data_IF_209557521464
#
_entry.id   IF_209557521464
#
_cell.length_a   1.000
_cell.length_b   1.000
_cell.length_c   1.000
_cell.angle_alpha   90.00
_cell.angle_beta   90.00
_cell.angle_gamma   90.00
#
_symmetry.space_group_name_H-M   'P 1'
#
loop_
_entity.id
_entity.type
_entity.pdbx_description
1 polymer ?
#
# COMPACT_ATOMS: atom_id res chain seq x y z
N UNK A 1 -18.43 42.86 1.27
CA UNK A 1 -16.90 42.25 2.05
C UNK A 1 -17.97 41.21 2.87
N UNK A 2 -18.66 40.77 3.78
CA UNK A 2 -19.21 40.16 4.10
C UNK A 2 -19.92 38.69 2.80
N UNK A 3 -21.00 39.33 1.67
CA UNK A 3 -20.91 37.86 0.83
C UNK A 3 -19.93 36.95 -0.31
N UNK A 4 -18.93 37.45 0.07
CA UNK A 4 -17.70 36.81 -0.99
C UNK A 4 -17.10 35.91 0.19
N UNK A 5 -17.58 36.65 1.85
CA UNK A 5 -16.80 35.27 2.54
C UNK A 5 -17.59 34.21 2.93
N UNK A 6 -19.11 34.50 2.98
CA UNK A 6 -19.86 33.46 3.03
C UNK A 6 -19.78 32.84 1.98
N UNK A 7 -19.90 32.82 0.70
CA UNK A 7 -19.69 32.14 -0.62
C UNK A 7 -18.47 31.49 -0.40
N UNK A 8 -17.29 31.69 -0.40
CA UNK A 8 -15.52 30.97 -0.16
C UNK A 8 -16.31 29.83 1.14
N UNK A 9 -16.91 30.56 2.37
CA UNK A 9 -17.22 29.54 3.21
C UNK A 9 -18.04 28.28 3.02
N UNK A 10 -18.78 28.28 2.01
CA UNK A 10 -19.56 27.34 1.17
C UNK A 10 -18.88 26.36 0.69
N UNK A 11 -17.94 27.44 -0.36
CA UNK A 11 -17.01 26.39 -1.29
C UNK A 11 -16.42 25.30 -0.58
N UNK A 12 -15.38 25.98 0.86
CA UNK A 12 -14.90 25.34 1.68
C UNK A 12 -15.30 23.82 2.21
N UNK A 13 -17.01 24.15 2.90
CA UNK A 13 -17.67 23.38 3.16
C UNK A 13 -17.61 21.96 2.25
N UNK A 14 -18.22 22.52 1.18
CA UNK A 14 -18.54 21.44 -0.04
C UNK A 14 -17.47 20.56 0.05
N UNK A 15 -16.61 21.46 -0.68
CA UNK A 15 -15.28 20.71 -0.86
C UNK A 15 -14.89 19.67 0.26
N UNK A 16 -14.42 19.74 1.41
CA UNK A 16 -14.62 19.33 2.67
C UNK A 16 -15.24 18.06 2.80
N UNK A 17 -16.58 18.04 2.48
CA UNK A 17 -17.81 16.99 2.71
C UNK A 17 -17.50 15.81 1.44
N UNK A 18 -17.54 16.51 0.02
CA UNK A 18 -16.61 15.79 -1.03
C UNK A 18 -15.43 15.32 -0.87
N UNK A 19 -14.74 15.51 -0.48
CA UNK A 19 -13.30 14.29 0.34
C UNK A 19 -13.92 13.79 1.24
N UNK A 20 -13.94 13.98 2.47
CA UNK A 20 -14.85 12.97 3.25
C UNK A 20 -14.98 11.56 2.69
N UNK A 21 -16.11 12.16 1.73
CA UNK A 21 -17.52 10.96 1.28
C UNK A 21 -16.26 9.90 0.17
N UNK A 22 -15.46 10.84 -0.02
CA UNK A 22 -14.38 10.08 -1.30
C UNK A 22 -13.76 8.92 -0.25
N UNK A 23 -13.01 9.67 0.55
CA UNK A 23 -12.07 8.70 1.37
C UNK A 23 -12.77 7.32 1.90
N UNK A 24 -14.26 8.04 2.84
CA UNK A 24 -15.24 6.61 3.23
C UNK A 24 -15.94 5.74 2.31
N UNK A 25 -16.05 6.08 0.89
CA UNK A 25 -16.11 4.96 0.02
C UNK A 25 -14.80 3.70 -0.55
N UNK A 26 -13.56 5.01 -0.80
CA UNK A 26 -12.27 4.12 -0.99
C UNK A 26 -12.10 3.41 -0.04
N UNK A 27 -12.39 3.64 1.18
CA UNK A 27 -12.09 2.99 2.25
C UNK A 27 -12.83 1.20 2.61
N UNK A 28 -14.39 1.53 2.43
CA UNK A 28 -15.24 0.89 2.15
C UNK A 28 -14.51 -0.49 1.04
N UNK A 29 -14.28 0.15 0.02
CA UNK A 29 -13.90 -0.60 -1.19
C UNK A 29 -12.39 -1.53 -0.60
N UNK A 30 -11.73 -0.81 0.25
CA UNK A 30 -10.80 -1.39 0.71
C UNK A 30 -11.42 -2.61 1.79
N UNK A 31 -12.18 -2.91 2.63
CA UNK A 31 -12.62 -3.50 3.45
C UNK A 31 -13.28 -4.59 2.60
N UNK A 32 -14.05 -4.41 1.47
CA UNK A 32 -14.50 -5.45 0.76
C UNK A 32 -13.60 -6.12 0.05
N UNK A 33 -12.21 -5.56 -0.31
CA UNK A 33 -10.90 -6.34 -0.78
C UNK A 33 -10.24 -7.32 0.36
N UNK A 34 -10.22 -6.86 1.37
CA UNK A 34 -9.82 -7.55 2.27
C UNK A 34 -10.93 -9.14 2.42
N UNK A 35 -11.98 -9.01 3.07
CA UNK A 35 -12.88 -9.75 2.77
C UNK A 35 -12.63 -10.82 1.60
N UNK A 36 -12.30 -10.72 0.53
CA UNK A 36 -12.11 -11.55 -0.44
C UNK A 36 -10.53 -11.98 -0.68
N UNK A 37 -9.53 -11.32 0.00
CA UNK A 37 -8.64 -12.19 -0.38
C UNK A 37 -8.61 -12.31 1.18
N UNK A 38 -9.28 -12.62 1.86
CA UNK A 38 -9.70 -13.69 3.18
C UNK A 38 -9.52 -14.85 2.80
N UNK A 39 -10.64 -14.84 1.69
CA UNK A 39 -11.85 -15.68 1.28
C UNK A 39 -10.82 -16.69 0.25
N UNK A 40 -9.66 -16.05 -0.11
CA UNK A 40 -8.82 -16.10 -1.38
C UNK A 40 -9.26 -16.06 -2.54
N UNK A 41 -10.11 -14.93 -2.74
CA UNK A 41 -10.81 -14.85 -3.73
C UNK A 41 -9.81 -13.53 -4.42
N UNK A 42 -8.44 -14.03 -4.96
CA UNK A 42 -7.50 -12.67 -5.45
C UNK A 42 -8.12 -11.98 -6.39
N UNK A 43 -8.64 -12.31 -7.49
CA UNK A 43 -9.36 -11.71 -8.47
C UNK A 43 -10.16 -10.59 -8.05
N UNK A 44 -11.70 -11.24 -7.00
CA UNK A 44 -12.28 -10.21 -6.93
C UNK A 44 -11.52 -9.12 -5.67
N UNK A 45 -10.61 -9.60 -4.61
CA UNK A 45 -9.87 -8.24 -4.17
C UNK A 45 -8.57 -7.27 -4.94
N UNK A 46 -8.40 -7.71 -5.62
CA UNK A 46 -7.73 -7.05 -7.26
C UNK A 46 -8.40 -5.93 -7.53
N UNK A 47 -10.31 -6.34 -8.09
CA UNK A 47 -10.81 -5.22 -8.26
C UNK A 47 -11.03 -4.18 -7.82
N UNK A 48 -11.56 -4.89 -5.88
CA UNK A 48 -11.92 -4.01 -4.80
C UNK A 48 -10.74 -2.69 -4.82
N UNK A 49 -9.52 -3.48 -4.41
CA UNK A 49 -8.12 -2.50 -4.40
C UNK A 49 -8.30 -1.56 -5.47
N UNK A 50 -8.10 -1.81 -6.82
CA UNK A 50 -8.08 -0.82 -7.39
C UNK A 50 -9.45 0.15 -8.03
N UNK A 51 -10.21 -0.05 -7.60
CA UNK A 51 -11.77 0.36 -7.40
C UNK A 51 -11.33 1.43 -6.19
N UNK A 52 -10.91 0.57 -4.89
CA UNK A 52 -10.25 1.58 -4.22
C UNK A 52 -9.73 3.06 -4.27
N UNK A 53 -8.27 2.50 -4.94
CA UNK A 53 -7.39 2.85 -5.68
C UNK A 53 -7.81 4.61 -6.50
N UNK A 54 -8.78 3.98 -7.33
CA UNK A 54 -8.98 4.59 -8.35
C UNK A 54 -10.32 6.11 -7.73
N UNK A 55 -10.99 5.86 -6.73
CA UNK A 55 -11.58 6.60 -6.03
C UNK A 55 -10.54 8.10 -4.87
N UNK A 56 -9.27 7.02 -4.42
CA UNK A 56 -8.85 7.91 -3.80
C UNK A 56 -6.89 7.18 -4.23
N UNK A 57 -6.37 8.13 -4.65
CA UNK A 57 -5.13 7.10 -5.12
C UNK A 57 -3.92 7.54 -4.45
N UNK A 58 -4.60 8.22 -2.88
CA UNK A 58 -3.78 7.92 -1.74
C UNK A 58 -4.09 7.15 -0.88
N UNK A 59 -5.33 6.43 -1.03
CA UNK A 59 -5.05 5.29 -0.33
C UNK A 59 -4.18 4.30 -0.43
N UNK A 60 -3.09 4.18 0.68
CA UNK A 60 -2.22 3.51 0.68
C UNK A 60 -2.17 2.17 1.44
N UNK A 61 -3.42 1.72 1.95
CA UNK A 61 -4.08 0.39 2.44
C UNK A 61 -4.24 -0.39 1.31
N UNK A 62 -5.02 0.39 0.80
CA UNK A 62 -5.67 -0.63 -0.79
C UNK A 62 -4.44 -0.89 -1.52
N UNK A 63 -3.26 -0.05 -1.61
CA UNK A 63 -2.20 -0.20 -2.59
C UNK A 63 -1.10 -0.72 -2.01
N UNK A 64 -0.97 -0.77 -0.63
CA UNK A 64 -0.26 -2.49 -0.27
C UNK A 64 -1.01 -3.66 -0.43
N UNK A 65 -2.50 -3.42 0.17
CA UNK A 65 -2.92 -4.80 -0.27
C UNK A 65 -3.39 -5.34 -1.78
N UNK A 66 -3.13 -4.27 -2.22
CA UNK A 66 -2.94 -4.64 -3.81
C UNK A 66 -2.02 -5.34 -4.41
N UNK A 67 -0.19 -4.69 -3.48
CA UNK A 67 0.86 -5.40 -3.91
C UNK A 67 0.58 -6.74 -3.45
N UNK A 68 -0.36 -7.03 -2.20
CA UNK A 68 -0.40 -8.02 -1.43
C UNK A 68 -0.81 -9.43 -2.34
N UNK A 69 -1.94 -8.94 -2.75
CA UNK A 69 -2.71 -9.65 -3.92
C UNK A 69 -2.37 -10.46 -4.77
N UNK A 70 -1.38 -9.41 -5.49
CA UNK A 70 -0.41 -10.07 -6.57
C UNK A 70 0.65 -10.90 -6.34
N UNK A 71 1.08 -10.62 -5.06
CA UNK A 71 2.07 -11.59 -4.32
C UNK A 71 1.84 -12.78 -4.46
N UNK A 72 0.94 -12.99 -4.07
CA UNK A 72 -0.16 -14.49 -3.62
C UNK A 72 -0.89 -15.40 -4.63
N UNK A 73 -1.14 -14.21 -6.19
CA UNK A 73 -1.20 -14.73 -7.36
C UNK A 73 0.26 -14.72 -8.04
N UNK A 74 1.62 -15.01 -7.66
CA UNK A 74 2.29 -15.30 -8.10
C UNK A 74 2.93 -14.18 -9.21
N UNK A 75 2.33 -12.94 -9.22
CA UNK A 75 2.29 -11.83 -10.38
C UNK A 75 3.42 -10.98 -9.88
N UNK A 76 4.59 -11.51 -9.58
CA UNK A 76 6.03 -10.92 -9.14
C UNK A 76 6.33 -9.67 -9.37
N UNK A 77 6.27 -9.49 -11.15
CA UNK A 77 6.64 -8.08 -11.23
C UNK A 77 5.80 -6.70 -10.68
N UNK A 78 4.48 -7.37 -10.74
CA UNK A 78 3.20 -6.38 -10.52
C UNK A 78 3.14 -6.10 -8.91
N UNK A 79 3.15 -7.31 -8.08
CA UNK A 79 3.74 -6.93 -6.57
C UNK A 79 5.08 -5.93 -6.67
N UNK A 80 6.10 -6.32 -7.51
CA UNK A 80 7.05 -5.01 -7.28
C UNK A 80 6.94 -3.87 -7.82
N UNK A 81 6.20 -3.30 -8.47
CA UNK A 81 5.58 -2.74 -9.00
C UNK A 81 5.13 -1.52 -7.92
N UNK A 82 3.85 -2.51 -6.92
CA UNK A 82 3.12 -1.95 -6.10
C UNK A 82 3.27 -1.66 -4.99
N UNK A 83 4.19 -2.13 -4.24
CA UNK A 83 5.16 -1.95 -3.29
C UNK A 83 5.74 -1.01 -3.37
N UNK A 84 6.77 -0.36 -4.52
CA UNK A 84 7.28 0.21 -5.05
C UNK A 84 6.47 1.98 -4.69
N UNK A 85 5.13 1.80 -5.29
CA UNK A 85 4.43 2.49 -5.62
C UNK A 85 3.65 3.32 -4.16
N UNK A 86 3.43 2.13 -3.07
CA UNK A 86 3.17 1.86 -1.75
C UNK A 86 3.94 2.46 -0.84
N UNK A 87 5.42 2.55 -1.13
CA UNK A 87 6.99 3.10 -0.63
C UNK A 87 6.73 4.55 -0.39
N UNK A 88 6.72 4.80 -2.21
CA UNK A 88 6.83 6.13 -2.51
C UNK A 88 5.92 6.90 -1.95
N UNK A 89 4.38 6.63 -2.08
CA UNK A 89 3.29 7.54 -1.67
C UNK A 89 3.07 7.40 -0.01
N UNK A 90 4.01 6.45 1.00
CA UNK A 90 3.72 6.54 2.46
C UNK A 90 4.19 7.13 3.26
N UNK A 91 3.77 7.82 4.45
CA UNK A 91 4.81 8.36 5.77
C UNK A 91 4.63 7.52 6.92
N UNK A 92 4.10 6.31 6.62
CA UNK A 92 4.23 5.29 7.77
C UNK A 92 5.27 4.63 7.66
N UNK A 93 6.02 4.39 8.74
CA UNK A 93 7.11 3.77 8.79
C UNK A 93 6.89 2.07 8.79
N UNK A 94 5.53 1.70 9.34
CA UNK A 94 5.14 0.28 9.52
C UNK A 94 4.91 -0.28 7.94
N UNK A 95 4.39 0.78 7.32
CA UNK A 95 4.03 0.04 5.12
C UNK A 95 5.18 0.18 5.24
N UNK A 96 6.03 1.04 4.85
CA UNK A 96 7.31 1.14 4.74
C UNK A 96 8.19 -0.01 5.07
N UNK A 97 8.08 -0.39 6.47
CA UNK A 97 8.63 -1.54 6.77
C UNK A 97 8.72 -2.95 5.80
N UNK A 98 6.89 -3.17 5.47
CA UNK A 98 6.16 -3.87 5.67
C UNK A 98 6.47 -4.56 4.03
N UNK A 99 6.21 -2.92 3.18
CA UNK A 99 6.77 -3.05 1.66
C UNK A 99 7.78 -3.63 1.14
N UNK A 100 8.89 -2.90 2.37
CA UNK A 100 10.77 -3.12 2.16
C UNK A 100 10.90 -4.78 2.25
N UNK A 101 10.20 -5.41 3.62
CA UNK A 101 10.48 -6.53 4.03
C UNK A 101 9.92 -7.73 2.71
N UNK A 102 8.35 -7.42 2.06
CA UNK A 102 7.91 -8.06 0.92
C UNK A 102 8.91 -8.04 -0.28
N UNK A 103 9.30 -7.02 -0.77
CA UNK A 103 9.92 -6.98 -2.17
C UNK A 103 11.42 -7.58 -1.39
N UNK A 104 12.00 -7.68 -0.50
CA UNK A 104 13.57 -8.46 -0.07
C UNK A 104 13.11 -10.15 -0.32
N UNK A 105 12.05 -10.49 0.44
CA UNK A 105 11.15 -12.10 0.02
C UNK A 105 11.06 -12.17 -1.69
N UNK A 106 10.25 -11.17 -2.65
CA UNK A 106 10.12 -11.47 -3.72
C UNK A 106 11.80 -11.25 -4.53
N UNK A 107 12.37 -10.53 -4.62
CA UNK A 107 13.82 -10.74 -4.73
C UNK A 107 14.76 -11.72 -4.58
N UNK A 108 14.76 -12.48 -3.17
CA UNK A 108 15.20 -13.46 -2.59
C UNK A 108 14.63 -14.72 -3.73
N UNK A 109 13.37 -15.11 -3.68
CA UNK A 109 12.75 -15.92 -4.78
C UNK A 109 13.15 -15.46 -6.21
N UNK A 110 13.62 -14.64 -6.67
CA UNK A 110 13.97 -14.31 -7.82
C UNK A 110 15.24 -14.66 -7.83
N UNK A 111 16.33 -14.91 -6.83
CA UNK A 111 17.90 -15.20 -6.57
C UNK A 111 18.46 -13.47 -7.13
N UNK A 112 17.97 -12.56 -7.30
CA UNK A 112 18.46 -11.28 -6.61
C UNK A 112 18.83 -10.47 -5.32
N UNK A 113 19.86 -11.84 -4.50
CA UNK A 113 20.18 -11.20 -3.49
C UNK A 113 20.67 -9.66 -3.52
N UNK A 114 21.30 -8.82 -4.52
CA UNK A 114 21.64 -7.78 -4.54
C UNK A 114 20.60 -6.87 -3.89
N UNK A 115 19.65 -6.87 -4.44
CA UNK A 115 18.02 -6.46 -4.65
C UNK A 115 17.28 -6.68 -3.00
N UNK A 116 17.52 -8.19 -2.74
CA UNK A 116 16.93 -8.11 -1.48
C UNK A 116 17.72 -8.26 -0.42
N UNK A 117 18.91 -7.42 -0.58
CA UNK A 117 20.17 -7.42 0.41
C UNK A 117 19.43 -5.84 1.04
N UNK A 118 19.33 -5.02 -0.30
CA UNK A 118 19.07 -3.50 -0.26
C UNK A 118 17.57 -3.16 0.36
N UNK A 119 16.39 -3.88 0.10
CA UNK A 119 15.11 -4.19 0.78
C UNK A 119 15.04 -4.40 1.85
N UNK A 120 16.00 -5.37 2.36
CA UNK A 120 15.57 -5.79 3.69
C UNK A 120 16.40 -4.57 4.78
N UNK A 121 17.41 -4.04 4.43
CA UNK A 121 17.97 -3.02 5.30
C UNK A 121 17.24 -2.09 4.88
N UNK A 122 16.57 -1.34 4.15
CA UNK A 122 15.39 -0.27 3.96
C UNK A 122 14.37 -0.98 4.67
N UNK A 123 13.88 -2.05 5.41
CA UNK A 123 12.87 -2.68 6.14
C UNK A 123 13.26 -2.32 7.49
N UNK A 124 14.87 -2.99 8.06
CA UNK A 124 15.11 -2.61 8.87
C UNK A 124 15.30 -1.10 9.38
N UNK A 125 15.43 0.24 8.48
CA UNK A 125 15.79 1.04 8.75
C UNK A 125 14.26 1.65 9.16
N UNK A 126 13.21 1.49 8.68
CA UNK A 126 11.99 1.33 9.32
C UNK A 126 11.57 0.98 10.53
N UNK A 127 12.21 -0.56 10.58
CA UNK A 127 11.69 -1.27 11.87
C UNK A 127 13.00 -2.21 12.17
N UNK A 128 13.67 -1.77 12.97
CA UNK A 128 15.38 -1.91 13.93
C UNK A 128 14.70 -3.33 14.36
N UNK A 129 13.59 -3.51 14.69
CA UNK A 129 13.26 -4.53 15.92
C UNK A 129 12.76 -5.81 15.03
N UNK A 130 12.67 -6.09 14.04
CA UNK A 130 11.80 -7.36 12.92
C UNK A 130 12.78 -8.38 12.97
N UNK A 131 13.14 -9.39 13.61
CA UNK A 131 13.66 -10.68 13.88
C UNK A 131 14.10 -11.57 12.30
N UNK A 132 12.48 -11.37 12.12
CA UNK A 132 12.48 -12.00 10.57
C UNK A 132 12.92 -11.09 9.57
N UNK A 133 12.97 -9.92 9.45
CA UNK A 133 13.85 -9.11 8.68
C UNK A 133 15.68 -9.43 9.05
N UNK A 134 15.49 -9.04 10.21
CA UNK A 134 16.84 -9.44 10.29
C UNK A 134 17.52 -10.81 10.06
N UNK A 135 16.97 -11.32 10.06
CA UNK A 135 16.99 -13.25 9.48
C UNK A 135 17.46 -13.13 7.78
N UNK A 136 16.10 -12.53 7.26
CA UNK A 136 16.32 -12.55 5.80
C UNK A 136 17.64 -11.72 5.55
N UNK A 137 17.99 -10.89 5.63
CA UNK A 137 18.95 -9.87 5.43
C UNK A 137 20.82 -10.58 5.59
N UNK A 138 20.59 -11.15 6.63
CA UNK A 138 21.82 -12.19 6.62
C UNK A 138 21.90 -13.04 5.77
N UNK A 139 20.70 -13.85 5.33
CA UNK A 139 20.31 -14.86 4.52
C UNK A 139 20.86 -14.62 3.38
N UNK A 140 20.76 -13.15 2.38
CA UNK A 140 20.72 -12.81 1.43
C UNK A 140 21.99 -12.36 1.23
N UNK A 141 23.30 -12.05 2.42
CA UNK A 141 24.33 -11.61 1.99
C UNK A 141 25.12 -12.78 1.40
#
# INVERSE_FOLDING_TARGET
MNRIILILLFFIIKVNSQEIAINKDSNNLTLDGNVEFADKNLIEAEKFYRKSISKDSLNIKASYNLANSFYRSELKQEAINQYKSSIEKTKSKETRHKSFHNLGNIYMQNEDYQNAVNSFKNALLNNPTDDETRYNYALAK
#
